data_IF_327855291860
#
_entry.id   IF_327855291860
#
_cell.length_a   1.000
_cell.length_b   1.000
_cell.length_c   1.000
_cell.angle_alpha   90.00
_cell.angle_beta   90.00
_cell.angle_gamma   90.00
#
_symmetry.space_group_name_H-M   'P 1'
#
loop_
_entity.id
_entity.type
_entity.pdbx_description
1 polymer ?
#
# COMPACT_ATOMS: atom_id res chain seq x y z
N UNK A 1 15.04 14.07 -27.33
CA UNK A 1 14.02 15.13 -27.79
C UNK A 1 13.50 15.41 -26.17
N UNK A 2 12.98 14.61 -25.63
CA UNK A 2 12.30 15.44 -24.08
C UNK A 2 13.53 15.38 -23.14
N UNK A 3 14.07 14.14 -23.00
CA UNK A 3 15.16 14.67 -21.90
C UNK A 3 16.51 15.94 -22.05
N UNK A 4 15.80 16.62 -23.46
CA UNK A 4 16.40 17.69 -23.87
C UNK A 4 15.55 18.70 -23.55
N UNK A 5 14.85 18.19 -23.24
CA UNK A 5 13.58 19.77 -22.88
C UNK A 5 13.29 20.19 -21.80
N UNK A 6 13.37 19.04 -21.25
CA UNK A 6 13.23 19.21 -19.33
C UNK A 6 14.69 19.46 -18.73
N UNK A 7 15.79 19.85 -19.87
CA UNK A 7 16.95 20.33 -19.01
C UNK A 7 17.91 18.85 -18.72
N UNK A 8 17.55 18.00 -19.59
CA UNK A 8 18.61 16.70 -18.53
C UNK A 8 19.34 15.85 -19.87
N UNK A 9 19.93 14.84 -19.70
CA UNK A 9 20.22 14.17 -20.47
C UNK A 9 20.03 12.79 -20.09
N UNK A 10 20.61 11.68 -20.96
CA UNK A 10 20.45 9.89 -21.07
C UNK A 10 21.42 9.72 -19.41
N UNK A 11 22.44 10.13 -19.55
CA UNK A 11 23.27 9.82 -18.50
C UNK A 11 23.11 10.26 -16.96
N UNK A 12 22.27 11.11 -17.16
CA UNK A 12 21.65 11.52 -15.99
C UNK A 12 20.19 11.30 -15.39
N UNK A 13 19.96 10.06 -16.00
CA UNK A 13 18.49 9.25 -15.62
C UNK A 13 19.24 8.38 -14.46
N UNK A 14 17.79 8.70 -13.00
CA UNK A 14 17.89 8.80 -11.25
C UNK A 14 18.90 9.15 -10.77
N UNK A 15 19.59 10.23 -12.00
CA UNK A 15 20.51 11.26 -10.73
C UNK A 15 19.18 12.39 -10.16
N UNK A 16 19.89 12.93 -9.05
CA UNK A 16 19.47 13.96 -8.20
C UNK A 16 19.48 15.47 -8.84
N UNK A 17 20.43 15.72 -9.95
CA UNK A 17 20.32 16.55 -11.19
C UNK A 17 19.44 16.41 -12.01
N UNK A 18 18.83 15.32 -12.31
CA UNK A 18 17.94 15.43 -13.20
C UNK A 18 16.65 15.20 -12.35
N UNK A 19 16.13 14.91 -11.28
CA UNK A 19 15.44 15.36 -10.80
C UNK A 19 14.75 16.71 -10.22
N UNK A 20 15.95 17.58 -9.81
CA UNK A 20 15.70 18.84 -9.92
C UNK A 20 15.28 19.69 -10.73
N UNK A 21 16.05 19.22 -12.24
CA UNK A 21 15.38 19.85 -13.75
C UNK A 21 14.24 19.65 -13.60
N UNK A 22 13.32 18.17 -13.72
CA UNK A 22 11.84 18.05 -13.99
C UNK A 22 11.32 18.63 -13.07
N UNK A 23 11.84 18.79 -11.43
CA UNK A 23 10.81 19.34 -10.63
C UNK A 23 10.69 21.11 -11.04
N UNK A 24 11.84 21.75 -11.29
CA UNK A 24 11.97 22.98 -11.67
C UNK A 24 10.99 23.53 -13.29
N UNK A 25 11.19 22.33 -13.96
CA UNK A 25 10.46 22.39 -15.54
C UNK A 25 9.21 22.46 -14.84
N UNK A 26 8.69 21.44 -14.15
CA UNK A 26 7.02 21.44 -13.99
C UNK A 26 6.45 22.29 -13.42
N UNK A 27 7.66 23.09 -12.60
CA UNK A 27 6.57 24.30 -11.65
C UNK A 27 6.83 25.39 -12.47
N UNK A 28 7.34 25.40 -13.60
CA UNK A 28 7.55 26.72 -14.38
C UNK A 28 6.66 26.32 -15.76
N UNK A 29 6.75 25.33 -16.04
CA UNK A 29 5.63 25.46 -17.11
C UNK A 29 4.21 24.35 -17.39
N UNK A 30 4.01 23.57 -16.01
CA UNK A 30 3.24 23.01 -15.39
C UNK A 30 2.51 22.02 -16.05
N UNK A 31 2.16 20.57 -15.71
CA UNK A 31 2.02 19.43 -16.27
C UNK A 31 0.92 19.21 -17.43
N UNK A 32 0.42 20.44 -17.37
CA UNK A 32 -0.52 19.93 -18.68
C UNK A 32 -0.05 20.52 -19.64
N UNK A 33 0.49 21.50 -19.51
CA UNK A 33 0.76 22.53 -20.81
C UNK A 33 2.71 21.25 -21.37
N UNK A 34 2.91 20.92 -20.80
CA UNK A 34 4.08 19.60 -20.84
C UNK A 34 3.86 18.44 -21.85
N UNK A 35 2.51 17.89 -20.96
CA UNK A 35 2.21 16.26 -21.75
C UNK A 35 1.39 17.22 -23.08
N UNK A 36 0.86 18.34 -23.53
CA UNK A 36 0.60 18.97 -24.53
C UNK A 36 1.20 19.16 -26.00
N UNK A 37 2.57 19.57 -25.67
CA UNK A 37 3.49 19.56 -26.13
C UNK A 37 4.28 18.44 -27.06
N UNK A 38 4.08 17.23 -25.91
CA UNK A 38 4.33 16.13 -26.10
C UNK A 38 3.44 15.27 -26.78
N UNK A 39 2.26 15.59 -27.75
CA UNK A 39 1.41 14.81 -27.77
C UNK A 39 0.76 13.74 -26.30
N UNK A 40 0.96 14.04 -25.10
CA UNK A 40 0.77 12.89 -24.40
C UNK A 40 0.12 13.49 -23.37
N UNK A 41 -0.80 12.43 -22.38
CA UNK A 41 -1.75 12.91 -21.19
C UNK A 41 -1.13 13.15 -19.99
N UNK A 42 -1.34 13.87 -18.84
CA UNK A 42 -0.61 14.64 -18.05
C UNK A 42 -0.16 13.04 -17.21
N UNK A 43 -1.29 12.10 -17.13
CA UNK A 43 -0.61 11.32 -16.37
C UNK A 43 -0.19 9.83 -16.92
N UNK A 44 0.46 9.83 -17.85
CA UNK A 44 1.19 9.42 -18.54
C UNK A 44 2.50 9.82 -18.70
N UNK A 45 2.56 11.13 -18.56
CA UNK A 45 3.31 12.28 -18.65
C UNK A 45 4.39 12.10 -17.02
N UNK A 46 3.40 11.55 -16.24
CA UNK A 46 3.75 11.73 -14.90
C UNK A 46 4.74 10.33 -14.14
N UNK A 47 3.81 9.19 -14.86
CA UNK A 47 4.39 8.06 -15.12
C UNK A 47 5.97 7.56 -15.41
N UNK A 48 6.30 8.25 -16.40
CA UNK A 48 7.58 8.89 -17.64
C UNK A 48 8.29 9.70 -16.37
N UNK A 49 7.84 10.69 -15.88
CA UNK A 49 9.19 11.72 -14.90
C UNK A 49 9.71 10.56 -13.78
N UNK A 50 8.00 9.99 -13.00
CA UNK A 50 7.92 9.06 -11.92
C UNK A 50 9.44 7.91 -12.41
N UNK A 51 9.50 7.74 -13.52
CA UNK A 51 10.23 6.54 -13.97
C UNK A 51 11.88 7.00 -14.34
N UNK A 52 12.19 8.28 -15.18
CA UNK A 52 13.37 8.70 -14.85
C UNK A 52 14.00 9.24 -14.21
N UNK A 53 13.31 9.74 -13.02
CA UNK A 53 13.73 10.07 -12.00
C UNK A 53 13.70 9.29 -10.47
N UNK A 54 13.82 7.80 -10.82
CA UNK A 54 14.11 6.96 -10.08
C UNK A 54 14.97 6.62 -9.50
N UNK A 55 15.79 6.95 -8.34
CA UNK A 55 17.38 6.44 -7.97
C UNK A 55 17.68 5.18 -8.45
N UNK A 56 18.89 4.95 -8.89
CA UNK A 56 19.97 3.84 -9.08
C UNK A 56 19.85 2.95 -8.28
N UNK A 57 19.18 1.45 -8.88
CA UNK A 57 18.45 0.62 -7.26
C UNK A 57 17.34 0.88 -6.98
N UNK A 58 16.60 1.38 -7.56
CA UNK A 58 15.16 1.64 -7.40
C UNK A 58 14.38 0.14 -7.20
N UNK A 59 13.70 -0.27 -6.69
CA UNK A 59 13.13 -1.54 -6.59
C UNK A 59 11.19 -0.98 -6.91
N UNK A 60 10.91 -1.71 -7.96
CA UNK A 60 9.43 -1.56 -8.19
C UNK A 60 8.65 -2.19 -7.06
N UNK A 61 8.92 -2.72 -6.47
CA UNK A 61 8.39 -3.75 -5.24
C UNK A 61 7.72 -2.73 -4.15
N UNK A 62 9.02 -1.80 -4.43
CA UNK A 62 8.38 -0.50 -3.13
C UNK A 62 7.52 0.14 -3.46
N UNK A 63 6.77 0.35 -4.67
CA UNK A 63 5.63 1.19 -5.04
C UNK A 63 4.33 1.08 -4.44
N UNK A 64 4.38 -0.12 -3.51
CA UNK A 64 3.05 0.04 -2.35
C UNK A 64 3.82 0.09 -1.14
N UNK A 65 3.04 0.40 -0.27
CA UNK A 65 2.84 0.69 1.27
C UNK A 65 2.95 -0.65 1.40
N UNK A 66 4.09 -1.63 2.32
CA UNK A 66 4.28 -2.58 2.48
C UNK A 66 3.45 -3.70 3.31
N UNK A 67 2.40 -4.23 2.98
CA UNK A 67 1.39 -4.81 3.34
C UNK A 67 1.70 -5.45 4.70
N UNK A 68 3.07 -6.00 5.19
CA UNK A 68 2.88 -6.44 6.46
C UNK A 68 4.28 -6.11 7.08
N UNK A 69 4.43 -5.80 8.30
CA UNK A 69 5.66 -4.81 9.21
C UNK A 69 6.99 -6.32 8.61
N UNK A 70 8.14 -5.79 8.25
CA UNK A 70 9.53 -6.14 8.83
C UNK A 70 10.02 -6.66 9.25
N UNK A 71 10.20 -8.22 9.63
CA UNK A 71 10.62 -9.00 10.91
C UNK A 71 10.02 -9.95 11.77
N UNK A 72 8.51 -9.67 10.83
CA UNK A 72 8.05 -10.77 11.38
C UNK A 72 7.21 -11.50 10.32
N UNK A 73 7.99 -12.72 10.90
CA UNK A 73 8.09 -14.04 9.78
C UNK A 73 7.18 -15.16 9.66
N UNK A 74 7.04 -15.40 10.94
CA UNK A 74 6.41 -16.32 11.79
C UNK A 74 5.45 -16.11 12.72
N UNK A 75 4.15 -17.09 13.35
CA UNK A 75 3.41 -16.91 13.92
C UNK A 75 4.44 -16.83 15.42
N UNK A 76 5.53 -17.19 15.40
CA UNK A 76 6.09 -17.24 17.03
C UNK A 76 6.89 -15.89 17.20
N UNK A 77 6.73 -15.32 16.07
CA UNK A 77 7.54 -13.88 16.85
C UNK A 77 6.56 -12.51 16.57
N UNK A 78 4.77 -13.39 16.73
CA UNK A 78 3.90 -12.91 16.81
C UNK A 78 3.43 -12.62 18.42
N UNK A 79 3.43 -11.29 18.94
CA UNK A 79 3.05 -11.15 20.59
C UNK A 79 1.86 -10.65 20.63
N UNK A 80 0.90 -10.46 21.36
CA UNK A 80 -0.73 -10.12 21.71
C UNK A 80 -0.01 -8.52 21.96
N UNK A 81 -0.94 -7.50 21.55
CA UNK A 81 -1.11 -6.37 21.44
C UNK A 81 -0.36 -5.78 20.47
N UNK A 82 0.39 -6.54 19.59
CA UNK A 82 1.08 -5.63 18.40
C UNK A 82 -0.12 -5.23 17.16
N UNK A 83 0.51 -4.45 16.53
CA UNK A 83 -0.37 -4.06 15.56
C UNK A 83 0.14 -4.04 14.19
N UNK A 84 -0.75 -4.52 13.77
CA UNK A 84 -0.17 -4.87 12.16
C UNK A 84 -1.13 -4.68 11.01
N UNK A 85 -0.63 -4.69 9.79
CA UNK A 85 -1.42 -4.57 8.62
C UNK A 85 -1.39 -6.19 7.93
N UNK A 86 -2.37 -6.17 6.93
CA UNK A 86 -2.72 -7.78 6.32
C UNK A 86 -3.90 -7.56 5.75
N UNK A 87 -4.32 -8.15 4.87
CA UNK A 87 -5.12 -8.91 3.53
C UNK A 87 -6.55 -9.68 3.86
N UNK A 88 -7.64 -9.23 3.81
CA UNK A 88 -8.68 -10.24 4.11
C UNK A 88 -8.60 -11.04 3.11
N UNK A 89 -8.29 -12.59 2.99
CA UNK A 89 -8.21 -13.47 2.21
C UNK A 89 -9.42 -14.26 1.95
N UNK A 90 -10.20 -14.00 3.22
CA UNK A 90 -11.98 -14.68 3.04
C UNK A 90 -12.51 -14.08 3.96
N UNK A 91 -13.90 -14.17 4.25
CA UNK A 91 -15.13 -13.76 4.80
C UNK A 91 -16.59 -14.69 5.35
N UNK A 92 -16.65 -15.07 6.12
CA UNK A 92 -17.39 -15.63 6.54
C UNK A 92 -18.44 -15.06 7.77
N UNK A 93 -19.91 -15.77 7.68
CA UNK A 93 -20.97 -14.94 8.46
C UNK A 93 -20.33 -14.73 10.00
N UNK A 94 -19.70 -15.33 10.63
CA UNK A 94 -19.16 -15.33 11.64
C UNK A 94 -17.69 -14.42 11.61
N UNK A 95 -16.79 -13.65 11.10
CA UNK A 95 -15.78 -13.35 10.89
C UNK A 95 -14.79 -13.27 9.61
N UNK A 96 -13.68 -12.60 9.85
CA UNK A 96 -12.95 -12.55 8.62
C UNK A 96 -11.51 -12.74 9.32
N UNK A 97 -11.19 -13.84 7.62
CA UNK A 97 -9.32 -14.30 8.13
C UNK A 97 -8.65 -13.12 6.87
N UNK A 98 -7.78 -13.17 8.28
CA UNK A 98 -6.37 -11.96 7.30
C UNK A 98 -5.39 -12.76 7.57
N UNK A 99 -4.61 -12.53 6.10
CA UNK A 99 -3.17 -12.63 5.99
C UNK A 99 -2.69 -11.88 6.59
N UNK A 100 -1.72 -12.29 7.21
CA UNK A 100 -0.56 -11.26 8.21
C UNK A 100 0.96 -11.58 7.70
N UNK A 101 0.87 -12.43 7.10
CA UNK A 101 1.98 -12.88 6.18
C UNK A 101 3.16 -14.09 7.33
N UNK A 102 2.34 -14.68 7.93
CA UNK A 102 3.34 -15.48 9.01
C UNK A 102 2.83 -17.01 8.75
N UNK A 103 2.61 -17.60 7.36
CA UNK A 103 1.72 -18.62 7.15
C UNK A 103 0.56 -18.84 7.47
N UNK A 104 -0.09 -18.40 8.47
CA UNK A 104 -1.86 -19.06 8.97
C UNK A 104 -2.11 -17.38 8.59
N UNK A 105 -3.33 -17.61 8.54
CA UNK A 105 -4.38 -16.42 8.38
C UNK A 105 -5.02 -16.26 10.43
N UNK A 106 -5.25 -15.59 10.13
CA UNK A 106 -5.98 -14.65 11.68
C UNK A 106 -7.37 -14.43 11.28
N UNK A 107 -8.19 -14.79 12.16
CA UNK A 107 -9.36 -14.58 12.29
C UNK A 107 -10.24 -13.19 12.97
N UNK A 108 -10.56 -12.15 12.79
CA UNK A 108 -11.45 -11.41 13.30
C UNK A 108 -12.94 -11.63 13.51
N UNK A 109 -12.95 -11.48 14.53
CA UNK A 109 -14.89 -12.37 15.02
C UNK A 109 -15.75 -10.88 14.98
N UNK A 110 -16.84 -11.71 14.37
CA UNK A 110 -17.91 -10.48 13.78
C UNK A 110 -18.02 -9.20 15.39
N UNK A 111 -17.85 -9.93 16.02
CA UNK A 111 -18.01 -8.60 17.46
C UNK A 111 -16.99 -7.82 17.38
N UNK A 112 -15.90 -7.99 17.17
CA UNK A 112 -14.74 -7.27 17.13
C UNK A 112 -14.77 -5.97 15.33
N UNK A 113 -15.44 -6.48 14.88
CA UNK A 113 -15.60 -5.42 13.73
C UNK A 113 -16.78 -4.45 14.00
N UNK A 114 -16.15 -3.18 14.85
CA UNK A 114 -17.17 -1.89 15.43
C UNK A 114 -17.55 -0.99 14.21
N UNK A 115 -18.88 -0.81 13.90
CA UNK A 115 -19.22 -0.21 13.25
C UNK A 115 -18.68 1.55 12.46
N UNK A 116 -18.21 2.05 13.83
CA UNK A 116 -17.39 2.87 14.23
C UNK A 116 -15.78 3.07 13.30
N UNK A 117 -15.44 1.54 13.18
CA UNK A 117 -14.31 1.28 12.42
C UNK A 117 -14.24 0.61 10.68
N UNK A 118 -15.49 0.96 10.43
CA UNK A 118 -16.01 0.63 9.34
C UNK A 118 -16.26 2.05 7.91
N UNK A 119 -16.37 2.23 7.24
CA UNK A 119 -16.62 3.88 6.08
C UNK A 119 -17.81 3.28 6.12
N UNK A 120 -18.73 4.33 6.05
CA UNK A 120 -19.76 5.37 6.23
C UNK A 120 -20.68 4.29 5.44
N UNK A 121 -20.24 3.90 4.04
CA UNK A 121 -20.74 3.19 2.95
C UNK A 121 -21.24 2.04 2.82
N UNK A 122 -20.61 1.48 3.49
CA UNK A 122 -20.16 -0.16 4.23
C UNK A 122 -20.95 -0.24 5.32
N UNK A 123 -21.46 0.39 6.33
CA UNK A 123 -22.04 -0.06 7.51
C UNK A 123 -23.29 -0.80 7.27
N UNK A 124 -23.95 -1.12 5.82
CA UNK A 124 -25.20 -1.79 6.19
C UNK A 124 -24.76 -3.10 5.39
N UNK A 125 -23.57 -3.66 5.47
CA UNK A 125 -23.71 -4.83 5.12
C UNK A 125 -23.25 -5.76 6.54
N UNK A 126 -22.98 -6.78 7.06
CA UNK A 126 -23.31 -7.88 8.07
C UNK A 126 -22.28 -7.61 8.61
N UNK A 127 -21.21 -8.29 7.16
CA UNK A 127 -19.34 -7.86 7.25
C UNK A 127 -18.76 -6.96 6.16
N UNK A 128 -18.06 -5.92 6.77
CA UNK A 128 -18.12 -4.45 5.87
C UNK A 128 -16.81 -4.85 5.06
N UNK A 129 -16.22 -6.01 4.70
CA UNK A 129 -14.54 -6.60 4.45
C UNK A 129 -15.00 -7.50 3.76
N UNK A 130 -14.60 -7.00 2.51
CA UNK A 130 -14.56 -8.08 1.45
C UNK A 130 -12.98 -8.90 1.30
N UNK A 131 -12.75 -9.99 0.13
CA UNK A 131 -11.50 -10.27 0.06
C UNK A 131 -10.87 -9.33 -0.79
N UNK A 132 -9.44 -9.49 -0.40
CA UNK A 132 -8.59 -8.33 -0.99
C UNK A 132 -8.57 -7.13 -0.23
N UNK A 133 -9.17 -6.71 0.92
CA UNK A 133 -9.31 -5.61 1.59
C UNK A 133 -8.17 -5.47 2.25
N UNK A 134 -7.34 -4.12 2.25
CA UNK A 134 -6.18 -4.02 3.10
C UNK A 134 -6.25 -3.71 4.62
N UNK A 135 -6.16 -4.41 5.88
CA UNK A 135 -6.50 -3.84 6.95
C UNK A 135 -5.47 -3.60 8.03
N UNK A 136 -5.95 -2.74 8.86
CA UNK A 136 -4.78 -2.32 10.33
C UNK A 136 -5.28 -3.25 11.05
N UNK A 137 -4.68 -4.43 11.71
CA UNK A 137 -5.45 -5.72 12.80
C UNK A 137 -4.63 -5.49 14.55
N UNK A 138 -4.96 -5.38 15.25
CA UNK A 138 -4.23 -6.03 16.68
C UNK A 138 -4.56 -7.59 16.96
N UNK A 139 -3.23 -8.12 17.54
CA UNK A 139 -3.34 -8.97 17.71
C UNK A 139 -3.70 -9.39 19.00
N UNK A 140 -4.25 -10.10 19.18
CA UNK A 140 -5.44 -10.15 20.74
C UNK A 140 -5.00 -11.68 21.59
N UNK A 141 -5.24 -12.83 20.54
CA UNK A 141 -3.82 -13.81 21.62
C UNK A 141 -3.61 -14.46 19.85
N UNK A 142 -2.39 -15.21 20.35
CA UNK A 142 -1.81 -16.27 19.05
C UNK A 142 -1.63 -18.01 20.33
N UNK A 143 -2.55 -18.55 19.51
CA UNK A 143 -2.01 -19.80 20.00
C UNK A 143 -1.28 -20.73 19.17
N UNK A 144 0.22 -21.13 19.25
CA UNK A 144 0.76 -21.11 18.00
C UNK A 144 1.27 -22.56 18.19
N UNK A 145 0.65 -23.35 19.21
CA UNK A 145 0.32 -24.79 18.96
C UNK A 145 -0.51 -25.25 18.05
N UNK A 146 -2.12 -24.53 18.07
CA UNK A 146 -3.03 -24.62 17.46
C UNK A 146 -3.34 -23.92 16.01
N UNK A 147 -1.97 -23.03 15.70
CA UNK A 147 -1.78 -22.40 14.56
C UNK A 147 -3.52 -20.93 14.33
N UNK A 148 -3.53 -20.54 15.41
CA UNK A 148 -4.28 -19.88 16.08
C UNK A 148 -4.13 -18.56 16.21
N UNK A 149 -5.13 -17.77 15.50
CA UNK A 149 -4.55 -15.69 15.88
C UNK A 149 -5.95 -15.35 15.86
N UNK A 150 -6.56 -14.35 17.07
CA UNK A 150 -7.17 -13.89 17.14
C UNK A 150 -7.17 -12.74 17.28
N UNK A 151 -7.60 -11.55 15.92
CA UNK A 151 -7.73 -10.48 15.58
C UNK A 151 -9.12 -9.32 16.31
N UNK A 152 -8.57 -8.00 16.19
CA UNK A 152 -9.28 -6.94 16.33
C UNK A 152 -8.82 -6.37 14.95
N UNK A 153 -10.47 -5.32 14.59
CA UNK A 153 -9.91 -4.83 13.30
C UNK A 153 -9.73 -3.44 14.38
N UNK A 154 -8.29 -2.50 14.04
CA UNK A 154 -8.39 -1.15 14.14
C UNK A 154 -8.77 -0.64 13.11
N UNK A 155 -8.55 -0.54 11.63
CA UNK A 155 -9.58 0.61 10.43
C UNK A 155 -8.65 -0.41 9.15
N UNK A 156 -9.83 0.22 8.11
CA UNK A 156 -9.81 -0.52 7.04
C UNK A 156 -8.54 0.58 6.32
N UNK A 157 -7.78 -0.18 5.29
CA UNK A 157 -6.85 0.76 4.67
C UNK A 157 -7.60 0.89 3.52
N UNK A 158 -7.90 2.20 3.07
CA UNK A 158 -7.98 2.91 1.53
C UNK A 158 -6.87 2.68 0.57
#
# INVERSE_FOLDING_TARGET
RFLTLIGGSASQIGSVHLKRSVDQKVASSGMDELSGRLGTTPETLRLILDGLTQPPGFDIRQFGQEDFKRGIVSIHDLQAGTVLTGRVDNTCLFGAFVDLGVGRSGLIHKSKLTLDKLPVSQRRRSLALGPGDRVEVRVLNVDAQRGRISLDLVRVLH
#
